data_IF_290085290933
#
_entry.id   IF_290085290933
#
_cell.length_a   1.000
_cell.length_b   1.000
_cell.length_c   1.000
_cell.angle_alpha   90.00
_cell.angle_beta   90.00
_cell.angle_gamma   90.00
#
_symmetry.space_group_name_H-M   'P 1'
#
loop_
_entity.id
_entity.type
_entity.pdbx_description
1 polymer ?
#
# COMPACT_ATOMS: atom_id res chain seq x y z
N UNK A 1 14.27 -4.17 6.31
CA UNK A 1 12.56 -5.26 5.74
C UNK A 1 13.08 -6.76 5.68
N UNK A 2 12.17 -7.44 6.31
CA UNK A 2 11.97 -8.53 6.29
C UNK A 2 11.70 -9.44 4.82
N UNK A 3 11.42 -8.63 3.66
CA UNK A 3 10.62 -8.87 2.73
C UNK A 3 11.95 -9.83 2.00
N UNK A 4 13.60 -9.45 1.66
CA UNK A 4 14.45 -9.90 1.02
C UNK A 4 14.49 -11.40 1.49
N UNK A 5 14.94 -11.33 3.18
CA UNK A 5 15.02 -12.82 3.57
C UNK A 5 14.24 -13.94 3.00
N UNK A 6 13.06 -13.45 3.25
CA UNK A 6 12.41 -14.91 3.09
C UNK A 6 11.90 -14.83 1.18
N UNK A 7 12.19 -14.02 0.50
CA UNK A 7 12.21 -14.11 -0.69
C UNK A 7 13.43 -15.60 -1.33
N UNK A 8 14.65 -14.99 -0.64
CA UNK A 8 16.10 -15.71 -0.82
C UNK A 8 16.27 -17.04 -0.13
N UNK A 9 15.04 -17.50 0.73
CA UNK A 9 14.69 -18.59 1.37
C UNK A 9 13.91 -19.35 0.68
N UNK A 10 12.88 -18.81 -0.47
CA UNK A 10 12.10 -19.63 -1.40
C UNK A 10 10.81 -19.82 -0.51
N UNK A 11 10.68 -18.93 0.58
CA UNK A 11 9.17 -18.90 1.08
C UNK A 11 8.70 -17.71 0.67
N UNK A 12 7.83 -17.63 -1.41
CA UNK A 12 7.52 -17.07 -1.62
C UNK A 12 6.08 -16.60 -1.19
N UNK A 13 5.98 -17.12 -0.94
CA UNK A 13 4.48 -17.57 -0.19
C UNK A 13 4.11 -15.92 0.80
N UNK A 14 4.71 -16.22 1.73
CA UNK A 14 5.56 -15.42 3.24
C UNK A 14 5.77 -14.00 2.81
N UNK A 15 6.72 -14.07 1.12
CA UNK A 15 6.98 -12.75 0.82
C UNK A 15 6.32 -12.10 0.34
N UNK A 16 5.00 -12.50 -0.30
CA UNK A 16 3.68 -12.16 -1.17
C UNK A 16 2.87 -11.79 -0.24
N UNK A 17 2.85 -12.65 0.70
CA UNK A 17 1.94 -11.87 1.78
C UNK A 17 1.58 -10.34 2.49
N UNK A 18 3.11 -10.77 2.83
CA UNK A 18 3.85 -9.81 2.99
C UNK A 18 3.44 -8.42 2.30
N UNK A 19 4.00 -8.54 1.43
CA UNK A 19 3.92 -7.43 0.53
C UNK A 19 2.63 -7.03 0.39
N UNK A 20 1.48 -8.08 0.13
CA UNK A 20 -0.26 -7.75 0.23
C UNK A 20 -0.08 -6.69 1.36
N UNK A 21 -0.12 -7.11 2.57
CA UNK A 21 -0.23 -6.38 4.15
C UNK A 21 0.32 -5.25 3.73
N UNK A 22 1.64 -5.16 3.40
CA UNK A 22 2.33 -3.04 3.42
C UNK A 22 1.31 -2.76 2.57
N UNK A 23 0.90 -3.14 1.10
CA UNK A 23 0.29 -2.28 0.21
C UNK A 23 -1.43 -2.20 0.57
N UNK A 24 -2.08 -2.87 1.53
CA UNK A 24 -3.18 -2.79 2.12
C UNK A 24 -3.20 -1.29 2.96
N UNK A 25 -2.05 -1.30 3.92
CA UNK A 25 -1.31 -0.08 5.14
C UNK A 25 -1.81 1.09 3.91
N UNK A 26 -0.59 0.80 2.81
CA UNK A 26 -0.55 2.13 2.08
C UNK A 26 -1.60 2.58 1.02
N UNK A 27 -2.24 1.88 0.38
CA UNK A 27 -3.33 1.81 -0.16
C UNK A 27 -4.90 3.03 0.62
N UNK A 28 -5.32 2.46 2.05
CA UNK A 28 -5.81 3.14 2.86
C UNK A 28 -5.18 4.09 3.63
N UNK A 29 -3.60 4.35 3.70
CA UNK A 29 -3.73 5.62 4.14
C UNK A 29 -3.34 6.94 3.01
N UNK A 30 -3.01 6.52 2.36
CA UNK A 30 -2.38 7.44 0.76
C UNK A 30 -4.25 6.88 0.18
N UNK A 31 -5.35 6.99 0.19
CA UNK A 31 -6.53 6.93 -0.72
C UNK A 31 -6.20 6.25 -1.76
N UNK A 32 -5.84 5.84 -2.53
CA UNK A 32 -5.12 5.59 -3.78
C UNK A 32 -5.53 3.88 -3.97
N UNK A 33 -6.26 3.55 -4.97
CA UNK A 33 -6.92 2.40 -5.81
C UNK A 33 -5.50 1.42 -6.29
N UNK A 34 -4.88 0.59 -5.47
CA UNK A 34 -4.13 -0.16 -5.77
C UNK A 34 -3.89 -1.77 -6.47
N UNK A 35 -3.40 -1.98 -7.30
CA UNK A 35 -3.17 -3.11 -8.18
C UNK A 35 -1.93 -3.92 -7.91
N UNK A 36 -1.60 -4.79 -7.40
CA UNK A 36 -0.63 -5.79 -7.65
C UNK A 36 -0.87 -6.68 -8.26
N UNK A 37 0.37 -7.35 -9.39
CA UNK A 37 0.44 -8.32 -10.58
C UNK A 37 1.64 -8.99 -9.81
N UNK A 38 1.74 -10.46 -9.79
CA UNK A 38 2.24 -11.58 -9.63
C UNK A 38 2.24 -11.93 -11.10
N UNK A 39 3.58 -12.64 -11.38
CA UNK A 39 3.53 -13.10 -12.54
C UNK A 39 3.33 -14.58 -12.17
N UNK A 40 1.87 -14.98 -13.18
CA UNK A 40 2.07 -16.73 -13.00
C UNK A 40 1.51 -17.64 -14.54
N UNK A 41 2.43 -16.61 -15.47
CA UNK A 41 2.44 -17.53 -16.74
C UNK A 41 2.83 -19.09 -17.17
N UNK A 42 3.85 -19.07 -16.43
CA UNK A 42 4.52 -20.28 -16.55
C UNK A 42 3.39 -21.75 -15.14
N UNK A 43 2.43 -21.10 -14.85
CA UNK A 43 1.88 -21.67 -13.96
C UNK A 43 0.42 -22.91 -14.22
N UNK A 44 0.63 -22.54 -15.46
CA UNK A 44 -0.34 -23.36 -16.38
C UNK A 44 -2.09 -22.62 -15.83
N UNK A 45 -2.16 -21.86 -15.14
CA UNK A 45 -3.19 -21.50 -14.85
C UNK A 45 -3.77 -20.59 -15.16
N UNK A 46 -5.28 -20.56 -15.24
CA UNK A 46 -5.82 -19.04 -15.59
C UNK A 46 -5.45 -17.58 -15.37
N UNK A 47 -5.59 -16.76 -15.44
CA UNK A 47 -5.56 -15.13 -15.28
C UNK A 47 -6.42 -15.21 -13.42
N UNK A 48 -6.07 -14.91 -12.67
CA UNK A 48 -6.73 -14.94 -11.27
C UNK A 48 -6.69 -13.82 -11.14
N UNK A 49 -7.78 -13.18 -10.36
CA UNK A 49 -7.77 -12.08 -9.48
C UNK A 49 -8.55 -12.08 -8.17
N UNK A 50 -8.43 -11.60 -6.96
CA UNK A 50 -8.46 -11.49 -5.54
C UNK A 50 -8.43 -9.93 -4.96
N UNK A 51 -8.94 -10.08 -3.83
CA UNK A 51 -9.25 -8.49 -3.31
C UNK A 51 -8.90 -8.91 -1.73
N UNK A 52 -8.02 -7.67 -1.30
CA UNK A 52 -7.51 -8.03 0.35
C UNK A 52 -8.04 -6.64 0.62
N UNK A 53 -8.65 -6.27 1.30
CA UNK A 53 -9.23 -5.36 1.99
C UNK A 53 -8.94 -3.60 1.15
N UNK A 54 -8.96 -3.83 -0.12
CA UNK A 54 -8.99 -2.56 -1.50
C UNK A 54 -8.15 -2.80 -2.61
N UNK A 55 -6.96 -3.50 -1.78
CA UNK A 55 -6.05 -4.06 -2.85
C UNK A 55 -6.32 -5.42 -4.28
N UNK A 56 -6.78 -4.75 -5.09
CA UNK A 56 -6.53 -5.71 -6.06
C UNK A 56 -5.19 -6.83 -6.40
N UNK A 57 -5.65 -7.96 -6.56
CA UNK A 57 -4.52 -8.97 -6.32
C UNK A 57 -4.51 -9.64 -7.73
N UNK A 58 -3.55 -9.35 -8.29
CA UNK A 58 -3.93 -9.83 -9.98
C UNK A 58 -3.00 -11.45 -9.85
N UNK A 59 -2.81 -12.89 -10.61
CA UNK A 59 -1.74 -13.55 -10.89
C UNK A 59 -1.96 -13.85 -12.12
N UNK A 60 -1.09 -13.25 -13.10
CA UNK A 60 -1.12 -13.00 -14.34
C UNK A 60 -0.99 -14.95 -15.34
N UNK A 61 -2.04 -15.38 -15.64
CA UNK A 61 -1.58 -16.72 -16.10
C UNK A 61 -1.46 -16.31 -17.40
N UNK A 62 -1.92 -15.58 -18.40
CA UNK A 62 -1.85 -16.03 -19.95
C UNK A 62 -0.90 -14.96 -20.33
N UNK A 63 -0.53 -14.02 -19.77
CA UNK A 63 1.14 -13.11 -19.89
C UNK A 63 1.87 -13.02 -18.68
N UNK A 64 2.96 -12.16 -18.84
CA UNK A 64 4.16 -11.97 -17.90
C UNK A 64 3.18 -10.58 -17.34
N UNK A 65 3.84 -10.48 -16.33
CA UNK A 65 3.36 -9.19 -15.37
C UNK A 65 3.49 -8.25 -16.44
N UNK A 66 4.46 -7.71 -16.81
CA UNK A 66 5.00 -6.63 -17.92
C UNK A 66 4.00 -6.29 -18.85
N UNK A 67 3.43 -7.42 -19.76
CA UNK A 67 2.37 -6.87 -20.59
C UNK A 67 0.89 -7.16 -19.99
N UNK A 68 0.75 -7.94 -19.08
CA UNK A 68 -0.57 -7.28 -18.24
C UNK A 68 -0.54 -6.15 -17.81
N UNK A 69 0.13 -5.57 -17.34
CA UNK A 69 0.64 -3.84 -16.53
C UNK A 69 0.21 -2.84 -17.67
N UNK A 70 1.21 -3.45 -18.78
CA UNK A 70 0.95 -2.27 -19.97
C UNK A 70 -0.48 -2.43 -20.60
N UNK A 71 -0.81 -3.56 -21.04
CA UNK A 71 -3.06 -4.04 -21.53
C UNK A 71 -3.22 -2.75 -20.75
N UNK A 72 -3.00 -3.18 -18.66
CA UNK A 72 -4.26 -2.19 -18.50
C UNK A 72 -4.21 -1.32 -18.08
N UNK A 73 -2.97 -0.42 -18.30
CA UNK A 73 -2.26 1.17 -18.21
C UNK A 73 -3.27 1.71 -19.59
N UNK A 74 -3.21 1.25 -20.13
CA UNK A 74 -3.86 1.97 -21.64
C UNK A 74 -5.00 1.69 -21.49
N UNK A 75 -6.02 0.51 -21.23
CA UNK A 75 -7.30 0.14 -20.27
C UNK A 75 -7.60 1.78 -20.19
N UNK A 76 -6.71 1.59 -18.61
CA UNK A 76 -7.82 2.57 -17.40
C UNK A 76 -7.11 4.31 -18.18
N UNK A 77 -6.17 4.29 -18.96
CA UNK A 77 -5.76 5.76 -19.42
C UNK A 77 -7.23 5.96 -20.47
N UNK A 78 -7.71 5.15 -21.55
CA UNK A 78 -8.43 5.01 -22.66
C UNK A 78 -10.19 5.24 -22.10
N UNK A 79 -10.10 5.30 -20.67
CA UNK A 79 -11.55 5.42 -19.74
C UNK A 79 -11.41 6.18 -18.47
N UNK A 80 -10.19 6.90 -19.22
CA UNK A 80 -9.79 8.45 -18.84
C UNK A 80 -9.39 8.52 -17.13
N UNK A 81 -8.88 7.22 -16.69
CA UNK A 81 -8.31 7.70 -15.60
C UNK A 81 -7.17 9.01 -15.50
N UNK A 82 -7.55 10.14 -14.93
CA UNK A 82 -6.45 11.31 -15.49
C UNK A 82 -5.03 11.37 -14.72
N UNK A 83 -4.65 9.91 -13.61
CA UNK A 83 -3.25 9.74 -13.03
C UNK A 83 -3.30 8.18 -12.82
N UNK A 84 -2.28 7.60 -13.42
CA UNK A 84 -1.79 5.96 -13.15
C UNK A 84 -0.45 5.94 -13.42
N UNK A 85 0.03 5.16 -11.88
CA UNK A 85 1.19 5.39 -11.70
C UNK A 85 1.49 3.30 -12.01
N UNK A 86 2.57 3.04 -12.60
CA UNK A 86 3.17 2.20 -12.50
C UNK A 86 4.68 2.09 -11.34
N UNK A 87 5.06 0.96 -10.85
CA UNK A 87 5.48 1.00 -10.13
C UNK A 87 6.66 -0.12 -10.32
N UNK A 88 7.84 -0.07 -11.11
CA UNK A 88 8.96 -0.86 -11.46
C UNK A 88 10.78 -0.07 -11.32
N UNK A 89 11.24 -1.10 -11.12
CA UNK A 89 13.02 -0.71 -11.23
C UNK A 89 13.67 -1.23 -12.87
N UNK A 90 12.53 -1.70 -13.58
CA UNK A 90 12.92 -2.72 -14.97
C UNK A 90 13.06 -1.24 -16.06
N UNK A 91 14.24 -1.11 -16.88
CA UNK A 91 14.12 0.29 -17.74
C UNK A 91 13.29 0.10 -18.82
N UNK A 92 13.19 -1.03 -19.49
CA UNK A 92 12.25 -1.44 -20.55
C UNK A 92 11.03 -1.22 -19.99
N UNK A 93 9.92 -1.38 -18.73
CA UNK A 93 9.01 -1.10 -18.48
C UNK A 93 8.68 0.26 -17.77
N UNK A 94 9.49 0.84 -17.48
CA UNK A 94 9.31 2.25 -17.42
C UNK A 94 9.10 3.04 -18.75
N UNK A 95 9.98 2.33 -19.52
CA UNK A 95 9.63 3.47 -20.93
C UNK A 95 8.39 3.25 -21.71
N UNK A 96 8.31 1.68 -21.56
CA UNK A 96 6.81 1.06 -22.09
C UNK A 96 5.10 1.90 -21.02
N UNK A 97 5.68 1.86 -19.51
CA UNK A 97 4.84 2.78 -19.26
C UNK A 97 4.64 4.24 -18.95
N UNK A 98 5.52 5.39 -19.73
CA UNK A 98 5.84 6.55 -19.85
C UNK A 98 5.32 6.68 -21.28
N UNK A 99 5.60 5.73 -22.19
CA UNK A 99 4.88 5.39 -23.63
C UNK A 99 3.30 5.63 -23.81
N UNK A 100 2.85 4.69 -22.85
CA UNK A 100 1.40 4.56 -22.57
C UNK A 100 0.64 5.91 -21.94
N UNK A 101 1.60 6.80 -21.20
CA UNK A 101 0.63 7.85 -20.45
C UNK A 101 0.60 7.44 -19.00
N UNK A 102 1.79 6.72 -18.59
CA UNK A 102 1.81 6.42 -17.08
C UNK A 102 2.97 7.21 -16.45
N UNK A 103 2.80 7.66 -15.04
CA UNK A 103 3.73 8.09 -14.21
C UNK A 103 4.81 7.09 -13.86
N UNK A 104 5.59 7.00 -13.51
CA UNK A 104 6.55 5.89 -12.87
C UNK A 104 7.33 5.80 -11.64
N UNK A 105 7.22 5.11 -10.69
CA UNK A 105 7.81 5.35 -9.60
C UNK A 105 8.92 4.17 -9.54
N UNK A 106 9.91 4.17 -9.08
CA UNK A 106 10.71 3.00 -8.52
C UNK A 106 10.63 2.53 -7.62
N UNK A 107 11.13 1.51 -7.15
CA UNK A 107 10.57 0.28 -6.14
C UNK A 107 10.92 0.66 -4.70
N UNK A 108 11.91 1.35 -4.75
CA UNK A 108 12.82 2.28 -3.78
C UNK A 108 11.86 3.55 -3.36
N UNK A 109 11.74 4.42 -4.23
CA UNK A 109 10.30 5.36 -4.62
C UNK A 109 9.44 4.72 -3.32
N UNK A 110 8.89 3.74 -3.83
CA UNK A 110 7.68 2.97 -3.36
C UNK A 110 7.90 2.75 -1.94
N UNK A 111 8.62 1.63 -1.48
CA UNK A 111 9.50 1.53 -0.20
C UNK A 111 9.57 2.81 0.85
N UNK A 112 10.11 3.93 0.44
CA UNK A 112 10.16 4.97 1.09
C UNK A 112 8.60 5.99 1.11
N UNK A 113 7.95 5.26 0.43
CA UNK A 113 6.19 6.35 0.59
C UNK A 113 5.54 5.26 1.74
N UNK A 114 5.51 3.82 1.35
CA UNK A 114 5.32 3.10 2.59
C UNK A 114 5.65 3.05 3.53
N UNK A 115 7.29 3.37 4.51
CA UNK A 115 7.50 3.52 5.24
C UNK A 115 7.30 5.36 6.23
N UNK A 116 7.37 6.26 5.18
CA UNK A 116 6.48 7.08 5.35
C UNK A 116 4.85 7.54 6.11
N UNK A 117 4.40 6.62 5.43
CA UNK A 117 2.76 6.31 5.36
C UNK A 117 2.06 5.47 6.69
N UNK A 118 3.72 4.82 7.08
CA UNK A 118 3.39 4.15 8.38
C UNK A 118 4.02 5.27 9.33
N UNK A 119 4.98 5.74 9.31
CA UNK A 119 5.43 6.58 10.26
C UNK A 119 4.27 7.48 10.81
N UNK A 120 3.41 7.91 9.55
CA UNK A 120 2.36 9.27 9.88
C UNK A 120 1.50 8.86 10.35
N UNK A 121 0.93 7.28 10.35
CA UNK A 121 -0.34 6.11 11.05
C UNK A 121 0.30 6.71 12.04
N UNK A 122 1.30 5.51 12.52
CA UNK A 122 1.58 6.05 14.11
C UNK A 122 1.82 7.10 14.64
N UNK A 123 2.26 8.15 14.07
CA UNK A 123 1.98 9.14 14.65
C UNK A 123 0.78 9.57 15.26
N UNK A 124 0.05 9.87 14.56
CA UNK A 124 -1.33 10.23 14.77
C UNK A 124 -2.08 9.16 15.63
N UNK A 125 -1.41 7.89 15.54
CA UNK A 125 -2.23 7.06 16.73
C UNK A 125 -1.61 7.32 18.04
N UNK A 126 -0.63 7.60 18.21
CA UNK A 126 0.17 8.39 19.06
C UNK A 126 -0.19 9.46 19.42
N UNK A 127 -0.71 10.47 18.66
CA UNK A 127 -1.20 11.57 19.30
C UNK A 127 -2.85 11.63 20.03
N UNK A 128 -3.26 10.59 18.91
CA UNK A 128 -4.69 10.04 19.22
C UNK A 128 -4.79 9.82 20.84
N UNK A 129 -3.82 8.52 21.20
CA UNK A 129 -3.93 8.64 22.37
C UNK A 129 -3.50 9.18 23.72
N UNK A 130 -2.68 10.06 23.01
CA UNK A 130 -2.18 11.27 23.98
C UNK A 130 -2.88 12.38 24.39
N UNK A 131 -3.79 12.27 23.54
CA UNK A 131 -5.11 13.37 23.67
C UNK A 131 -6.40 12.76 24.66
N UNK A 132 -6.47 11.17 24.47
CA UNK A 132 -7.46 11.07 25.04
C UNK A 132 -6.70 10.85 26.50
N UNK A 133 -5.34 10.29 26.55
CA UNK A 133 -4.75 10.57 28.43
C UNK A 133 -5.03 11.82 28.69
N UNK A 134 -4.94 13.03 28.35
CA UNK A 134 -4.67 14.02 28.56
C UNK A 134 -6.19 14.49 29.05
N UNK A 135 -7.29 14.31 27.65
CA UNK A 135 -8.92 14.60 28.33
C UNK A 135 -9.42 13.67 29.81
N UNK A 136 -8.57 12.41 29.95
CA UNK A 136 -9.04 11.63 31.24
C UNK A 136 -8.67 12.54 32.38
N UNK A 137 -7.01 12.81 31.95
CA UNK A 137 -6.38 13.48 33.85
C UNK A 137 -7.19 14.85 33.97
N UNK A 138 -7.73 15.71 32.67
CA UNK A 138 -8.52 16.92 32.96
C UNK A 138 -9.87 16.57 33.79
N UNK A 139 -10.54 15.28 32.84
CA UNK A 139 -11.83 14.93 33.16
C UNK A 139 -11.74 14.43 35.11
N UNK A 140 -10.42 13.69 35.63
CA UNK A 140 -10.13 13.69 36.84
C UNK A 140 -9.97 14.77 37.89
N UNK A 141 -9.05 15.86 37.15
CA UNK A 141 -8.55 16.99 37.86
C UNK A 141 -9.87 17.82 38.28
N UNK A 142 -10.76 17.67 36.92
CA UNK A 142 -11.69 18.87 37.22
C UNK A 142 -13.01 18.18 38.61
N UNK A 143 -13.03 16.71 38.32
CA UNK A 143 -13.82 15.95 39.19
C UNK A 143 -13.05 16.19 40.61
N UNK A 144 -11.58 15.50 41.12
CA UNK A 144 -10.96 16.60 42.14
C UNK A 144 -11.59 17.75 42.32
N UNK A 145 -11.28 19.01 41.80
CA UNK A 145 -11.31 20.10 41.74
C UNK A 145 -12.86 21.08 42.43
N UNK A 146 -14.11 20.02 42.72
CA UNK A 146 -14.84 20.70 43.86
C UNK A 146 -15.16 19.91 45.32
N UNK A 147 -13.60 21.24 45.98
CA UNK A 147 -14.18 20.96 47.40
C UNK A 147 -13.46 22.49 47.80
N UNK A 148 -13.89 24.13 47.80
CA UNK A 148 -13.36 24.96 48.88
C UNK A 148 -14.61 26.12 48.64
N UNK A 149 -15.34 25.69 49.62
CA UNK A 149 -16.00 26.80 49.80
C UNK A 149 -16.33 26.80 51.15
N UNK A 150 -15.66 27.70 51.99
CA UNK A 150 -15.21 28.28 53.29
C UNK A 150 -15.93 29.41 54.03
N UNK A 151 -16.81 28.22 55.06
CA UNK A 151 -17.14 28.92 56.15
C UNK A 151 -17.92 28.24 57.03
#
# INVERSE_FOLDING_TARGET
MKLKKHFMNGRLDIARQKLIDELVTFSLAGEVKVVVVFDAMMSGLPTQKENFAGVDVIYSGESCADAWIEKEVVALREDGCPKVWVVTSDHVQQQAAHGAGAFVWSCKALVSEIKASKEEVERILQEQRSALYDNRVDDYLSNVSRKVEKC
#
